data_IF_078446466673
#
_entry.id   IF_078446466673
#
_cell.length_a   1.000
_cell.length_b   1.000
_cell.length_c   1.000
_cell.angle_alpha   90.00
_cell.angle_beta   90.00
_cell.angle_gamma   90.00
#
_symmetry.space_group_name_H-M   'P 1'
#
loop_
_entity.id
_entity.type
_entity.pdbx_description
1 polymer ?
#
# COMPACT_ATOMS: atom_id res chain seq x y z
N UNK A 1 -25.87 13.52 -20.15
CA UNK A 1 -26.42 12.22 -21.16
C UNK A 1 -25.34 11.45 -21.86
N UNK A 2 -25.30 10.35 -21.73
CA UNK A 2 -24.03 9.44 -22.39
C UNK A 2 -23.86 10.39 -24.05
N UNK A 3 -22.59 10.59 -24.09
CA UNK A 3 -22.26 10.61 -25.61
C UNK A 3 -22.71 9.48 -26.76
N UNK A 4 -22.75 9.83 -27.82
CA UNK A 4 -22.42 8.75 -28.69
C UNK A 4 -21.16 7.96 -29.43
N UNK A 5 -19.88 8.61 -28.35
CA UNK A 5 -18.66 8.15 -28.48
C UNK A 5 -18.35 7.44 -27.47
N UNK A 6 -19.22 8.16 -26.49
CA UNK A 6 -19.15 6.40 -24.69
C UNK A 6 -19.31 6.12 -25.16
N UNK A 7 -20.63 5.57 -25.79
CA UNK A 7 -21.40 4.39 -25.99
C UNK A 7 -20.95 3.59 -26.99
N UNK A 8 -20.07 4.41 -28.25
CA UNK A 8 -18.98 3.28 -29.17
C UNK A 8 -17.96 2.66 -28.01
N UNK A 9 -17.56 3.31 -27.37
CA UNK A 9 -16.18 2.85 -26.11
C UNK A 9 -16.67 1.59 -25.41
N UNK A 10 -17.70 1.78 -24.60
CA UNK A 10 -18.82 0.92 -24.14
C UNK A 10 -18.65 0.03 -24.48
N UNK A 11 -19.22 -0.53 -26.02
CA UNK A 11 -19.25 -1.39 -26.61
C UNK A 11 -18.49 -1.97 -27.25
N UNK A 12 -16.82 -1.66 -27.36
CA UNK A 12 -15.64 -2.27 -27.69
C UNK A 12 -15.15 -2.27 -26.58
N UNK A 13 -15.39 -2.33 -25.13
CA UNK A 13 -14.57 -2.49 -23.97
C UNK A 13 -15.45 -3.40 -23.72
N UNK A 14 -16.68 -3.62 -23.91
CA UNK A 14 -17.71 -5.23 -23.01
C UNK A 14 -17.60 -5.97 -24.34
N UNK A 15 -16.59 -5.91 -25.22
CA UNK A 15 -16.45 -7.28 -26.65
C UNK A 15 -17.56 -6.95 -27.75
N UNK A 16 -18.99 -5.99 -27.65
CA UNK A 16 -19.54 -5.90 -28.34
C UNK A 16 -19.51 -5.48 -29.80
N UNK A 17 -19.99 -5.60 -30.73
CA UNK A 17 -19.95 -4.70 -31.98
C UNK A 17 -20.44 -3.52 -32.07
N UNK A 18 -20.09 -2.49 -32.14
CA UNK A 18 -20.64 -0.91 -32.03
C UNK A 18 -21.22 -0.50 -32.77
N UNK A 19 -22.31 0.69 -33.02
CA UNK A 19 -23.14 0.84 -34.09
C UNK A 19 -21.87 2.44 -34.29
N UNK A 20 -22.16 2.20 -35.68
CA UNK A 20 -21.60 3.46 -36.41
C UNK A 20 -22.42 4.59 -35.70
N UNK A 21 -21.43 5.79 -35.86
CA UNK A 21 -21.71 6.94 -35.65
C UNK A 21 -20.99 8.04 -36.27
N UNK A 22 -21.60 9.52 -36.35
CA UNK A 22 -20.81 10.31 -36.96
C UNK A 22 -19.81 11.23 -35.71
N UNK A 23 -18.70 11.17 -35.65
CA UNK A 23 -18.10 11.99 -34.35
C UNK A 23 -17.68 12.86 -35.18
N UNK A 24 -17.07 14.01 -34.60
CA UNK A 24 -16.11 14.93 -34.48
C UNK A 24 -15.00 14.65 -33.96
N UNK A 25 -13.95 15.41 -34.68
CA UNK A 25 -12.47 15.31 -34.17
C UNK A 25 -11.86 14.68 -33.08
N UNK A 26 -12.74 15.37 -32.25
CA UNK A 26 -12.31 15.01 -30.66
C UNK A 26 -12.61 13.84 -30.20
N UNK A 27 -13.65 13.17 -30.94
CA UNK A 27 -14.64 12.24 -30.00
C UNK A 27 -13.79 11.03 -31.11
N UNK A 28 -13.52 11.36 -32.48
CA UNK A 28 -12.34 10.41 -33.34
C UNK A 28 -10.97 9.84 -32.47
N UNK A 29 -10.85 11.38 -31.95
CA UNK A 29 -9.25 11.05 -31.31
C UNK A 29 -9.81 10.10 -30.05
N UNK A 30 -10.59 10.10 -29.07
CA UNK A 30 -11.30 9.02 -27.92
C UNK A 30 -11.21 7.69 -28.59
N UNK A 31 -11.92 7.42 -29.68
CA UNK A 31 -12.23 6.44 -30.03
C UNK A 31 -11.06 5.62 -30.38
N UNK A 32 -9.97 6.04 -31.12
CA UNK A 32 -9.00 5.78 -32.22
C UNK A 32 -8.04 5.56 -30.62
N UNK A 33 -7.69 6.02 -29.42
CA UNK A 33 -7.03 5.79 -28.21
C UNK A 33 -8.02 4.53 -27.91
N UNK A 34 -8.96 4.42 -27.68
CA UNK A 34 -9.88 3.41 -27.16
C UNK A 34 -9.32 1.80 -28.25
N UNK A 35 -9.42 2.17 -29.41
CA UNK A 35 -9.55 1.02 -30.47
C UNK A 35 -7.85 0.48 -30.26
N UNK A 36 -6.92 1.67 -29.72
CA UNK A 36 -5.27 1.15 -29.78
C UNK A 36 -5.40 0.50 -28.49
N UNK A 37 -6.14 0.76 -27.15
CA UNK A 37 -5.82 0.01 -25.97
C UNK A 37 -6.64 -1.33 -26.10
N UNK A 38 -7.61 -1.43 -27.15
CA UNK A 38 -8.24 -2.54 -27.52
C UNK A 38 -7.24 -3.93 -28.04
N UNK A 39 -6.69 -3.40 -29.02
CA UNK A 39 -5.52 -3.90 -30.04
C UNK A 39 -4.35 -4.49 -29.33
N UNK A 40 -3.85 -3.84 -28.09
CA UNK A 40 -2.50 -4.74 -27.68
C UNK A 40 -2.55 -5.98 -26.62
N UNK A 41 -3.83 -6.72 -26.90
CA UNK A 41 -3.63 -7.90 -26.58
C UNK A 41 -1.98 -9.01 -26.70
N UNK A 42 -1.25 -8.14 -27.94
CA UNK A 42 -0.09 -8.55 -27.69
C UNK A 42 0.66 -9.75 -26.50
N UNK A 43 1.14 -10.70 -27.10
CA UNK A 43 2.05 -11.48 -25.82
C UNK A 43 2.84 -10.63 -25.71
N UNK A 44 3.62 -10.53 -24.92
CA UNK A 44 4.82 -9.42 -24.41
C UNK A 44 6.04 -9.84 -25.50
N UNK A 45 7.04 -9.56 -25.99
CA UNK A 45 7.77 -10.12 -26.95
C UNK A 45 8.66 -10.88 -26.19
N UNK A 46 9.34 -11.95 -26.47
CA UNK A 46 10.46 -12.74 -25.26
C UNK A 46 11.58 -12.25 -25.45
N UNK A 47 12.72 -11.22 -25.93
CA UNK A 47 12.87 -9.81 -26.12
C UNK A 47 12.71 -9.32 -24.69
N UNK A 48 11.19 -8.69 -24.37
CA UNK A 48 11.06 -8.20 -23.35
C UNK A 48 10.72 -8.65 -22.19
N UNK A 49 10.35 -9.98 -21.98
CA UNK A 49 10.51 -10.75 -21.00
C UNK A 49 11.74 -11.24 -20.47
N UNK A 50 12.79 -11.70 -21.49
CA UNK A 50 13.73 -11.62 -20.54
C UNK A 50 15.14 -10.44 -20.04
N UNK A 51 14.79 -9.60 -21.14
CA UNK A 51 15.16 -8.02 -20.36
C UNK A 51 14.29 -7.94 -19.00
N UNK A 52 13.12 -8.45 -18.97
CA UNK A 52 13.05 -7.72 -17.49
C UNK A 52 12.85 -8.98 -16.33
N UNK A 53 13.19 -10.36 -16.94
CA UNK A 53 13.94 -11.23 -15.39
C UNK A 53 14.64 -11.21 -15.08
N UNK A 54 15.75 -10.53 -16.41
CA UNK A 54 17.13 -10.20 -16.28
C UNK A 54 17.36 -8.96 -14.90
N UNK A 55 16.13 -7.99 -15.44
CA UNK A 55 16.31 -6.67 -14.69
C UNK A 55 15.87 -7.27 -12.95
N UNK A 56 14.78 -8.22 -12.66
CA UNK A 56 14.42 -8.56 -11.52
C UNK A 56 15.15 -9.51 -10.69
N UNK A 57 16.05 -9.90 -11.94
CA UNK A 57 16.75 -11.14 -11.48
C UNK A 57 18.03 -10.46 -9.94
N UNK A 58 18.50 -9.70 -10.84
CA UNK A 58 19.97 -8.02 -10.42
C UNK A 58 19.10 -7.14 -9.69
N UNK A 59 17.84 -6.98 -9.66
CA UNK A 59 17.30 -6.34 -8.44
C UNK A 59 17.47 -7.08 -7.10
N UNK A 60 16.79 -7.69 -7.32
CA UNK A 60 16.90 -9.01 -5.95
C UNK A 60 18.73 -9.76 -5.34
N UNK A 61 18.93 -9.53 -6.51
CA UNK A 61 20.69 -9.66 -6.12
C UNK A 61 21.41 -8.88 -4.97
N UNK A 62 21.32 -7.51 -5.65
CA UNK A 62 21.55 -6.69 -4.91
C UNK A 62 20.65 -6.35 -3.37
N UNK A 63 19.59 -6.70 -3.21
CA UNK A 63 18.64 -6.98 -1.95
C UNK A 63 19.44 -7.98 -1.20
N UNK A 64 20.49 -8.43 -1.52
CA UNK A 64 20.92 -9.00 -0.61
C UNK A 64 21.20 -8.86 0.64
N UNK A 65 20.47 -8.76 2.10
CA UNK A 65 21.18 -8.68 3.40
C UNK A 65 22.29 -9.29 3.49
N UNK A 66 23.45 -8.52 3.84
CA UNK A 66 24.93 -8.96 4.75
C UNK A 66 24.58 -9.56 5.62
N UNK A 67 23.89 -10.67 5.92
CA UNK A 67 23.61 -10.88 7.01
C UNK A 67 24.37 -12.59 7.13
N UNK A 68 25.13 -12.68 8.13
CA UNK A 68 26.03 -13.35 8.47
C UNK A 68 25.13 -15.25 9.00
N UNK A 69 24.58 -15.53 8.02
CA UNK A 69 24.07 -16.76 7.72
C UNK A 69 25.14 -18.21 7.71
N UNK A 70 26.05 -17.80 6.96
CA UNK A 70 27.06 -18.78 6.84
C UNK A 70 27.88 -18.60 8.37
N UNK A 71 27.47 -17.60 9.48
CA UNK A 71 28.56 -17.95 10.85
C UNK A 71 26.98 -18.76 11.70
N UNK A 72 25.80 -18.48 11.13
CA UNK A 72 25.08 -19.02 12.04
C UNK A 72 25.31 -20.48 11.98
N UNK A 73 25.18 -21.41 10.32
CA UNK A 73 25.48 -22.45 9.97
C UNK A 73 26.87 -22.87 10.96
N UNK A 74 27.77 -22.17 10.85
CA UNK A 74 29.02 -22.95 11.27
C UNK A 74 29.15 -22.68 12.99
N UNK A 75 28.27 -21.82 14.02
CA UNK A 75 27.78 -21.86 15.29
C UNK A 75 26.59 -23.47 15.55
N UNK A 76 26.13 -23.44 15.16
CA UNK A 76 24.85 -24.47 15.42
C UNK A 76 25.63 -25.91 14.47
N UNK A 77 26.45 -26.29 14.28
CA UNK A 77 27.48 -27.42 13.71
C UNK A 77 28.11 -28.12 15.01
N UNK A 78 28.69 -26.96 15.87
CA UNK A 78 29.94 -27.05 16.56
C UNK A 78 28.88 -27.01 18.44
N UNK A 79 27.52 -27.25 18.34
CA UNK A 79 26.90 -27.21 19.02
C UNK A 79 26.24 -28.48 19.23
N UNK A 80 26.13 -29.06 18.26
CA UNK A 80 25.35 -30.60 18.20
C UNK A 80 26.12 -31.60 18.63
N UNK A 81 27.03 -31.87 18.99
CA UNK A 81 27.82 -32.54 19.64
C UNK A 81 28.01 -33.15 21.41
N UNK A 82 27.13 -32.34 22.12
CA UNK A 82 27.52 -32.40 23.64
C UNK A 82 25.75 -32.31 24.02
N UNK A 83 24.98 -32.67 23.48
CA UNK A 83 23.28 -32.99 23.98
C UNK A 83 22.44 -33.65 23.49
N UNK A 84 22.86 -34.97 23.80
CA UNK A 84 22.14 -36.09 23.96
C UNK A 84 21.25 -36.59 25.17
N UNK A 85 20.53 -35.40 25.69
CA UNK A 85 19.94 -36.08 27.13
C UNK A 85 19.48 -34.27 27.31
N UNK A 86 18.27 -34.31 27.20
CA UNK A 86 16.72 -33.75 27.98
C UNK A 86 15.72 -33.54 26.42
N UNK A 87 15.43 -34.32 26.10
CA UNK A 87 14.11 -34.16 24.73
C UNK A 87 12.59 -34.52 25.60
N UNK A 88 12.17 -33.38 26.36
CA UNK A 88 10.21 -33.40 26.03
C UNK A 88 10.32 -31.64 26.60
N UNK A 89 10.94 -30.85 27.03
CA UNK A 89 10.97 -29.63 27.24
C UNK A 89 10.62 -28.39 26.06
N UNK A 90 11.26 -28.26 24.99
CA UNK A 90 11.99 -27.42 24.26
C UNK A 90 10.48 -27.21 22.67
N UNK A 91 10.33 -28.23 22.83
CA UNK A 91 9.03 -27.82 21.99
C UNK A 91 7.73 -26.75 22.37
N UNK A 92 7.48 -26.55 23.27
CA UNK A 92 6.67 -25.14 23.38
C UNK A 92 7.05 -24.16 23.08
N UNK A 93 8.65 -24.04 23.23
CA UNK A 93 9.62 -22.50 23.10
C UNK A 93 9.70 -22.03 22.02
N UNK A 94 9.88 -22.64 20.83
CA UNK A 94 10.12 -22.61 19.77
C UNK A 94 8.95 -23.00 18.66
N UNK A 95 7.59 -22.62 19.10
CA UNK A 95 6.84 -21.99 18.43
C UNK A 95 5.99 -20.59 18.72
N UNK A 96 7.09 -20.15 19.77
CA UNK A 96 6.53 -18.70 19.42
C UNK A 96 7.50 -17.34 19.35
N UNK A 97 8.02 -17.96 17.86
CA UNK A 97 8.53 -17.20 16.54
C UNK A 97 7.59 -16.50 16.05
N UNK A 98 6.70 -15.34 17.26
CA UNK A 98 5.89 -14.25 16.62
C UNK A 98 6.70 -14.00 15.18
N UNK A 99 5.85 -14.00 14.11
CA UNK A 99 6.51 -13.62 12.91
C UNK A 99 6.75 -12.14 13.02
N UNK A 100 7.50 -11.76 12.42
CA UNK A 100 7.96 -10.03 13.01
C UNK A 100 7.16 -9.52 12.56
N UNK A 101 6.45 -8.54 12.80
CA UNK A 101 5.51 -7.89 12.14
C UNK A 101 5.96 -6.89 11.16
N UNK A 102 5.51 -7.66 9.46
CA UNK A 102 6.20 -6.24 8.44
C UNK A 102 6.49 -5.29 8.88
N UNK A 103 8.46 -4.62 8.49
CA UNK A 103 8.43 -3.40 9.11
C UNK A 103 7.39 -2.10 8.45
N UNK A 104 6.87 -1.09 9.82
CA UNK A 104 6.19 0.05 9.45
C UNK A 104 7.48 0.67 8.00
N UNK A 105 5.87 0.64 7.07
CA UNK A 105 6.41 1.69 5.81
C UNK A 105 6.54 3.15 6.28
N UNK A 106 7.07 4.26 6.13
CA UNK A 106 7.29 5.57 5.95
C UNK A 106 7.08 5.93 4.28
N UNK A 107 6.07 6.79 3.64
CA UNK A 107 5.43 7.32 2.84
C UNK A 107 6.69 8.72 2.83
N UNK A 108 8.08 8.77 2.33
CA UNK A 108 8.58 10.19 2.15
C UNK A 108 8.89 10.30 1.06
N UNK A 109 7.83 11.27 0.03
CA UNK A 109 8.80 11.60 -1.18
C UNK A 109 9.93 12.20 -1.24
N UNK A 110 10.22 11.98 -2.06
CA UNK A 110 11.36 12.41 -2.95
C UNK A 110 11.40 14.16 -2.84
N UNK A 111 10.67 14.74 -3.43
CA UNK A 111 10.96 15.86 -3.21
C UNK A 111 9.44 16.15 -2.51
N UNK A 112 9.07 16.61 -1.29
CA UNK A 112 8.02 16.78 -0.28
C UNK A 112 7.90 18.64 0.42
N UNK A 113 7.18 18.87 0.76
CA UNK A 113 6.52 19.79 1.48
C UNK A 113 5.76 19.64 2.25
N UNK A 114 5.76 20.58 4.04
CA UNK A 114 5.10 20.89 5.29
C UNK A 114 3.84 20.82 4.31
N UNK A 115 2.37 20.59 4.64
CA UNK A 115 1.09 21.28 4.78
C UNK A 115 1.03 20.79 5.82
N UNK A 116 -0.18 22.20 6.11
CA UNK A 116 -1.19 21.91 7.65
C UNK A 116 -1.87 21.34 7.18
N UNK A 117 -2.81 20.68 7.38
CA UNK A 117 -3.51 19.47 7.85
C UNK A 117 -4.84 20.08 8.75
N UNK A 118 -4.43 20.15 9.82
CA UNK A 118 -5.68 20.56 11.07
C UNK A 118 -4.86 21.53 11.94
N UNK A 119 -5.39 22.19 13.12
CA UNK A 119 -4.91 23.02 13.84
C UNK A 119 -4.65 22.33 14.84
N UNK A 120 -3.57 22.53 15.57
CA UNK A 120 -3.38 21.39 16.73
C UNK A 120 -4.54 21.68 17.69
N UNK A 121 -4.99 22.47 18.12
CA UNK A 121 -5.86 22.37 18.96
C UNK A 121 -7.62 21.89 18.62
N UNK A 122 -7.77 21.51 17.54
CA UNK A 122 -8.69 21.16 16.98
C UNK A 122 -8.26 19.23 16.79
N UNK A 123 -7.41 18.63 16.97
CA UNK A 123 -6.71 17.81 17.39
C UNK A 123 -6.76 17.03 18.41
N UNK A 124 -7.49 16.69 19.92
CA UNK A 124 -7.13 16.84 20.88
C UNK A 124 -6.91 15.40 21.13
N UNK A 125 -6.07 14.56 22.53
CA UNK A 125 -6.34 13.62 22.63
C UNK A 125 -7.04 12.73 22.91
N UNK A 126 -6.45 11.54 22.04
CA UNK A 126 -7.44 10.23 21.46
C UNK A 126 -8.61 10.98 20.13
N UNK A 127 -8.17 11.80 19.75
CA UNK A 127 -8.98 11.89 18.36
C UNK A 127 -8.20 11.53 17.04
N UNK A 128 -9.13 10.73 16.32
CA UNK A 128 -8.63 10.66 14.71
C UNK A 128 -9.55 11.52 13.55
N UNK A 129 -8.50 12.00 13.13
CA UNK A 129 -9.23 13.33 11.49
C UNK A 129 -9.09 12.44 10.48
N UNK A 130 -9.81 12.14 9.83
CA UNK A 130 -9.52 12.24 7.90
C UNK A 130 -8.84 13.99 7.50
N UNK A 131 -7.75 13.45 7.04
CA UNK A 131 -7.42 14.87 5.84
C UNK A 131 -7.10 14.47 4.55
N UNK A 132 -7.29 15.17 3.25
CA UNK A 132 -7.29 15.01 2.30
C UNK A 132 -6.57 16.49 1.63
N UNK A 133 -5.23 16.05 0.68
CA UNK A 133 -4.80 17.27 -0.21
C UNK A 133 -4.47 16.87 -1.48
N UNK A 134 -5.88 15.91 -1.77
CA UNK A 134 -5.54 15.82 -3.58
C UNK A 134 -4.74 14.39 -3.74
N UNK A 135 -3.56 15.55 -3.63
CA UNK A 135 -2.31 13.30 -4.24
C UNK A 135 -1.93 12.45 -3.31
N UNK A 136 -2.78 13.19 -1.63
CA UNK A 136 -2.32 12.23 -0.50
C UNK A 136 -4.11 12.86 0.31
N UNK A 137 -4.23 11.61 0.90
CA UNK A 137 -5.34 11.19 2.01
C UNK A 137 -4.72 10.30 2.92
N UNK A 138 -5.33 10.91 4.36
CA UNK A 138 -4.77 9.84 5.59
C UNK A 138 -5.85 10.10 7.07
N UNK A 139 -5.14 9.42 7.42
CA UNK A 139 -5.59 9.24 9.52
C UNK A 139 -4.78 10.35 9.77
N UNK A 140 -5.18 11.58 11.01
CA UNK A 140 -4.14 11.72 11.45
C UNK A 140 -5.06 11.36 12.96
N UNK A 141 -3.82 10.75 14.08
CA UNK A 141 -4.24 10.66 15.21
C UNK A 141 -2.94 11.42 16.53
N UNK A 142 -4.17 11.96 17.94
CA UNK A 142 -3.26 12.25 18.76
C UNK A 142 -3.51 11.34 19.87
N UNK A 143 -2.41 10.70 20.54
CA UNK A 143 -2.33 9.69 21.42
C UNK A 143 -1.12 9.86 22.52
N UNK A 144 -1.60 10.16 23.95
CA UNK A 144 -0.55 10.72 24.65
C UNK A 144 0.55 11.79 24.60
N UNK A 145 -0.32 12.59 23.98
CA UNK A 145 0.44 13.95 23.41
C UNK A 145 1.32 14.39 22.12
N UNK A 146 0.96 12.83 21.54
CA UNK A 146 1.68 12.50 20.58
C UNK A 146 0.62 12.78 18.96
N UNK A 147 1.21 13.13 17.94
CA UNK A 147 0.69 13.39 16.45
C UNK A 147 1.51 12.13 15.64
N UNK A 148 0.30 11.14 15.32
CA UNK A 148 0.77 10.43 13.69
C UNK A 148 0.32 10.75 12.70
N UNK A 149 0.55 10.42 11.66
CA UNK A 149 -0.48 10.33 10.34
C UNK A 149 -0.40 8.51 10.12
N UNK A 150 -1.39 8.48 9.35
CA UNK A 150 -1.35 6.79 8.28
C UNK A 150 -2.19 7.13 7.10
N UNK A 151 -1.75 6.75 5.90
CA UNK A 151 -2.35 6.67 5.08
C UNK A 151 -4.10 6.23 4.95
N UNK A 152 -4.22 6.45 4.03
CA UNK A 152 -6.64 6.49 4.03
C UNK A 152 -6.10 5.37 2.71
N UNK A 153 -5.08 4.93 2.32
CA UNK A 153 -5.38 4.00 1.16
C UNK A 153 -4.80 2.42 1.77
N UNK A 154 -5.67 1.44 0.88
CA UNK A 154 -5.91 -0.28 1.69
C UNK A 154 -4.56 -0.24 0.91
N UNK A 155 -3.60 -1.06 1.72
CA UNK A 155 -2.59 -1.75 1.27
C UNK A 155 -2.19 -3.09 0.55
N UNK A 156 -3.94 -3.53 0.27
CA UNK A 156 -4.41 -4.63 -0.55
C UNK A 156 -4.64 -4.47 -1.76
N UNK A 157 -5.59 -3.48 -2.41
CA UNK A 157 -5.70 -2.79 -3.88
C UNK A 157 -6.05 -1.46 -3.82
N UNK A 158 -5.84 -0.38 -3.10
CA UNK A 158 -6.01 0.45 -3.16
C UNK A 158 -7.21 1.09 -2.75
N UNK A 159 -7.93 0.65 -1.86
CA UNK A 159 -8.75 1.37 -1.70
C UNK A 159 -9.06 2.04 -0.60
N UNK A 160 -9.94 3.47 -0.54
CA UNK A 160 -9.65 4.25 0.15
C UNK A 160 -10.77 3.37 1.40
N UNK A 161 -10.11 4.26 2.94
CA UNK A 161 -10.70 3.81 3.53
C UNK A 161 -11.27 4.54 4.40
N UNK A 162 -12.57 3.83 5.32
CA UNK A 162 -13.29 4.81 5.89
C UNK A 162 -13.65 4.72 7.74
N UNK A 163 -13.40 5.71 8.46
CA UNK A 163 -13.03 5.40 9.59
C UNK A 163 -14.35 5.46 10.37
N UNK A 164 -14.29 4.71 10.75
CA UNK A 164 -15.51 4.18 12.53
C UNK A 164 -14.55 4.12 13.90
N UNK A 165 -15.21 5.93 13.94
CA UNK A 165 -14.87 6.29 15.13
C UNK A 165 -15.33 5.45 16.45
N UNK A 166 -16.44 5.01 16.45
CA UNK A 166 -16.60 4.38 18.20
C UNK A 166 -15.96 3.20 17.60
N UNK A 167 -15.35 2.23 17.10
CA UNK A 167 -14.09 0.71 16.80
C UNK A 167 -12.93 1.12 17.07
N UNK A 168 -12.78 2.76 16.60
CA UNK A 168 -11.39 3.11 16.25
C UNK A 168 -11.06 2.42 15.24
N UNK A 169 -11.30 1.92 14.22
CA UNK A 169 -11.01 1.17 12.94
C UNK A 169 -11.24 1.97 11.81
N UNK A 170 -10.02 1.85 10.81
CA UNK A 170 -9.95 1.95 9.77
C UNK A 170 -10.46 0.64 8.37
N UNK A 171 -11.41 0.73 7.87
CA UNK A 171 -12.42 0.17 7.43
C UNK A 171 -12.69 0.27 6.08
N UNK A 172 -12.12 -0.96 5.05
CA UNK A 172 -12.29 -1.35 3.48
C UNK A 172 -13.39 -1.39 3.23
N UNK A 173 -13.76 -0.76 2.37
CA UNK A 173 -15.31 -0.60 1.81
C UNK A 173 -15.66 -1.84 0.46
N UNK A 174 -14.40 -2.50 0.17
CA UNK A 174 -14.04 -3.25 -0.62
C UNK A 174 -14.17 -5.05 -0.49
N UNK A 175 -13.26 -4.87 0.67
CA UNK A 175 -13.38 -6.15 1.14
C UNK A 175 -13.17 -5.87 2.29
N UNK A 176 -13.68 -7.46 3.38
CA UNK A 176 -13.46 -7.47 4.87
C UNK A 176 -12.44 -7.31 5.74
N UNK A 177 -11.50 -6.44 5.57
CA UNK A 177 -10.34 -5.57 6.13
C UNK A 177 -10.27 -4.56 6.55
N UNK A 178 -10.00 -4.39 7.85
CA UNK A 178 -10.00 -3.44 8.57
C UNK A 178 -8.41 -3.05 9.76
N UNK A 179 -8.04 -2.06 9.66
CA UNK A 179 -6.60 -1.89 10.60
C UNK A 179 -7.65 -0.96 11.56
N UNK A 180 -6.14 -0.66 12.05
CA UNK A 180 -6.15 -0.05 13.64
C UNK A 180 -6.07 1.99 13.43
N UNK A 181 -5.91 2.63 14.14
CA UNK A 181 -6.18 3.44 13.89
C UNK A 181 -4.65 3.96 13.82
N UNK A 182 -3.53 2.86 14.18
CA UNK A 182 -2.26 3.36 14.44
C UNK A 182 -1.54 2.45 12.75
N UNK A 183 -2.38 1.89 12.07
CA UNK A 183 -2.07 1.68 10.74
C UNK A 183 -1.76 0.37 10.59
N UNK A 184 -1.62 -0.29 12.04
CA UNK A 184 -1.73 -1.85 12.25
C UNK A 184 -2.60 -3.05 11.99
N UNK A 185 -2.57 -3.89 10.86
CA UNK A 185 -3.66 -4.77 10.50
C UNK A 185 -4.64 -5.42 11.26
N UNK A 186 -5.86 -5.22 12.06
CA UNK A 186 -6.69 -5.42 12.59
C UNK A 186 -7.31 -6.81 12.47
N UNK A 187 -8.04 -6.81 11.20
CA UNK A 187 -8.56 -8.01 10.49
C UNK A 187 -8.78 -8.16 9.56
N UNK A 188 -8.79 -9.34 8.73
CA UNK A 188 -8.94 -9.74 7.91
C UNK A 188 -9.52 -10.86 6.90
N UNK A 189 -10.15 -11.29 5.62
CA UNK A 189 -10.56 -12.29 4.67
C UNK A 189 -9.86 -12.54 3.76
N UNK A 190 -9.07 -12.09 3.38
CA UNK A 190 -7.91 -12.00 2.02
C UNK A 190 -7.11 -13.42 2.65
N UNK A 191 -6.86 -13.89 1.32
CA UNK A 191 -5.64 -15.04 1.36
C UNK A 191 -4.63 -14.80 1.63
N UNK A 192 -4.17 -13.96 1.50
CA UNK A 192 -2.80 -12.97 2.30
C UNK A 192 -3.16 -11.80 3.14
N UNK A 193 -2.71 -11.96 4.00
CA UNK A 193 -2.44 -10.41 5.27
C UNK A 193 -2.01 -9.59 4.62
N UNK A 194 -2.60 -8.07 4.33
CA UNK A 194 -2.29 -7.41 3.97
C UNK A 194 -1.04 -6.71 5.06
N UNK A 195 -0.30 -5.69 4.05
CA UNK A 195 0.55 -4.96 5.26
C UNK A 195 0.03 -3.98 5.95
N UNK A 196 0.75 -3.37 7.34
CA UNK A 196 0.39 -2.51 7.80
C UNK A 196 0.38 -1.40 7.08
N UNK A 197 -0.65 -0.33 7.10
CA UNK A 197 -1.23 1.33 6.34
C UNK A 197 0.51 2.08 6.86
N UNK A 198 0.81 2.63 5.94
CA UNK A 198 2.30 3.28 5.56
C UNK A 198 2.12 4.27 6.43
N UNK A 199 3.20 5.16 7.07
CA UNK A 199 3.09 5.95 7.83
C UNK A 199 3.49 7.33 6.81
N UNK A 200 2.80 8.66 7.93
CA UNK A 200 2.88 10.15 6.61
C UNK A 200 3.71 10.25 7.54
N UNK A 201 4.95 10.94 7.08
CA UNK A 201 5.74 11.98 8.34
C UNK A 201 5.04 13.33 8.30
N UNK A 202 4.61 13.60 9.72
CA UNK A 202 4.06 14.52 10.50
C UNK A 202 4.58 15.68 11.67
N UNK A 203 4.54 16.49 11.86
CA UNK A 203 4.90 17.38 12.87
C UNK A 203 4.16 18.56 13.34
N UNK A 204 4.12 18.96 14.41
CA UNK A 204 3.41 20.42 15.00
C UNK A 204 4.58 21.36 14.77
N UNK A 205 4.04 22.88 14.24
CA UNK A 205 4.57 23.64 13.88
C UNK A 205 3.40 25.08 13.95
N UNK A 206 3.73 25.90 14.68
CA UNK A 206 3.40 27.14 15.31
C UNK A 206 1.85 27.06 15.22
N UNK A 207 1.22 25.90 16.02
CA UNK A 207 -0.37 25.78 16.65
C UNK A 207 -1.33 24.66 14.87
N UNK A 208 -0.18 24.40 13.99
CA UNK A 208 -1.07 23.54 13.32
C UNK A 208 -0.13 22.61 13.50
N UNK A 209 -0.65 21.19 12.66
CA UNK A 209 -0.33 19.61 12.33
C UNK A 209 -0.34 19.93 10.90
N UNK A 210 1.08 19.65 10.59
CA UNK A 210 1.46 19.18 8.98
C UNK A 210 2.12 18.33 9.05
N UNK A 211 1.37 17.71 7.58
CA UNK A 211 2.01 16.18 7.08
C UNK A 211 3.10 16.71 6.04
N UNK A 212 3.94 16.18 5.62
CA UNK A 212 5.04 16.19 4.50
C UNK A 212 4.97 15.20 3.23
N UNK A 213 4.62 15.97 2.85
CA UNK A 213 3.53 14.97 1.34
C UNK A 213 4.37 15.97 -0.29
N UNK A 214 4.12 15.60 -1.02
CA UNK A 214 4.37 15.87 -2.50
C UNK A 214 3.89 17.54 -2.72
N UNK A 215 4.39 17.95 -3.82
CA UNK A 215 3.99 19.56 -3.74
C UNK A 215 2.41 19.24 -4.96
N UNK A 216 1.69 20.29 -4.65
CA UNK A 216 0.53 19.84 -4.96
C UNK A 216 1.01 20.38 -6.93
N UNK A 217 0.24 19.52 -7.71
CA UNK A 217 0.43 19.63 -8.74
C UNK A 217 -0.73 20.38 -9.85
#
# INVERSE_FOLDING_TARGET
>A
MKTPAWRYVEDLLAGRKPRPFKASEDEAAEVRAAILLTQDEGEPSEAFVEGLRDRLASELAEEKPAGNRRRFVKATAAAAAGAAVVGAGIDHLLVSQTAAAPPEQNLVPDNGEWRAVAASKDLPDGSVQPFDLGSVTGFLRRSGGEVSAVSAICTHLGCRLRLDAPERKLNCPCHRTSFNVDGSLATHELPVAPPPLPHILVRESSGHVEVFVPPPT
#
